data_IF_316670871750
#
_entry.id   IF_316670871750
#
_cell.length_a   1.000
_cell.length_b   1.000
_cell.length_c   1.000
_cell.angle_alpha   90.00
_cell.angle_beta   90.00
_cell.angle_gamma   90.00
#
_symmetry.space_group_name_H-M   'P 1'
#
loop_
_entity.id
_entity.type
_entity.pdbx_description
1 polymer ?
#
# COMPACT_ATOMS: atom_id res chain seq x y z
N UNK A 1 0.60 8.03 51.02
CA UNK A 1 1.61 7.59 50.30
C UNK A 1 0.26 7.75 48.99
N UNK A 2 1.28 8.42 48.09
CA UNK A 2 0.67 8.70 46.79
C UNK A 2 0.70 7.79 45.95
N UNK A 3 0.32 6.92 45.50
CA UNK A 3 0.41 5.99 44.36
C UNK A 3 1.18 6.47 43.24
N UNK A 4 2.33 6.00 42.79
CA UNK A 4 3.28 6.61 41.62
C UNK A 4 2.11 6.73 40.00
N UNK A 5 2.66 8.29 39.34
CA UNK A 5 1.82 8.55 38.35
C UNK A 5 1.73 7.20 36.69
N UNK A 6 2.62 6.59 37.26
CA UNK A 6 2.67 5.51 36.17
C UNK A 6 1.19 3.92 36.55
N UNK A 7 1.08 3.78 37.70
CA UNK A 7 0.27 3.11 38.30
C UNK A 7 -1.30 3.16 38.04
N UNK A 8 -1.58 4.75 38.30
CA UNK A 8 -2.52 5.52 38.14
C UNK A 8 -2.95 5.82 36.10
N UNK A 9 -1.75 5.83 35.48
CA UNK A 9 -2.11 5.72 34.07
C UNK A 9 -2.32 4.39 33.59
N UNK A 10 -1.54 3.37 34.16
CA UNK A 10 -2.02 2.17 33.41
C UNK A 10 -3.96 0.95 33.73
N UNK A 11 -4.14 2.22 35.43
CA UNK A 11 -5.55 1.35 35.27
C UNK A 11 -6.64 1.99 34.39
N UNK A 12 -6.37 3.35 34.13
CA UNK A 12 -6.67 4.10 33.29
C UNK A 12 -6.90 3.65 31.74
N UNK A 13 -5.31 3.47 31.22
CA UNK A 13 -5.49 2.78 29.77
C UNK A 13 -6.31 1.48 29.97
N UNK A 14 -6.24 0.75 30.58
CA UNK A 14 -6.82 -0.62 30.69
C UNK A 14 -8.61 -0.22 30.78
N UNK A 15 -9.14 0.69 31.37
CA UNK A 15 -10.55 1.01 31.89
C UNK A 15 -10.77 1.62 30.17
N UNK A 16 -10.04 2.67 29.38
CA UNK A 16 -9.96 3.21 28.08
C UNK A 16 -10.36 2.01 27.60
N UNK A 17 -9.38 0.66 27.42
CA UNK A 17 -9.14 -0.21 26.24
C UNK A 17 -10.77 -1.07 26.38
N UNK A 18 -10.94 -1.41 28.10
CA UNK A 18 -12.17 -2.19 27.68
C UNK A 18 -13.65 -1.49 27.26
N UNK A 19 -13.20 -0.18 27.51
CA UNK A 19 -14.59 0.39 26.77
C UNK A 19 -14.46 0.44 24.84
N UNK A 20 -13.06 0.49 24.79
CA UNK A 20 -12.91 1.02 23.25
C UNK A 20 -13.38 -0.31 22.16
N UNK A 21 -13.07 -1.64 22.88
CA UNK A 21 -12.81 -2.74 22.26
C UNK A 21 -14.04 -3.54 22.13
N UNK A 22 -15.19 -3.51 23.03
CA UNK A 22 -17.02 -3.51 22.56
C UNK A 22 -17.34 -2.60 21.52
N UNK A 23 -16.89 -1.28 21.41
CA UNK A 23 -17.28 -0.77 20.25
C UNK A 23 -17.28 -0.67 19.61
N UNK A 24 -15.59 -1.33 19.04
CA UNK A 24 -14.97 -1.25 17.72
C UNK A 24 -15.68 -2.54 17.01
N UNK A 25 -15.76 -3.72 17.91
CA UNK A 25 -16.36 -4.79 18.04
C UNK A 25 -17.80 -4.78 16.96
N UNK A 26 -18.43 -4.16 17.73
CA UNK A 26 -19.66 -3.47 17.16
C UNK A 26 -20.03 -2.82 16.14
N UNK A 27 -18.90 -1.98 15.74
CA UNK A 27 -19.14 -1.06 14.81
C UNK A 27 -18.43 -1.95 13.59
N UNK A 28 -17.10 -2.81 13.47
CA UNK A 28 -17.05 -3.80 12.78
C UNK A 28 -18.08 -4.94 12.50
N UNK A 29 -19.01 -5.78 13.20
CA UNK A 29 -20.41 -6.27 13.25
C UNK A 29 -21.33 -5.46 12.20
N UNK A 30 -21.57 -4.45 12.63
CA UNK A 30 -22.77 -3.65 11.87
C UNK A 30 -21.75 -3.56 10.28
N UNK A 31 -20.77 -2.96 10.24
CA UNK A 31 -20.31 -3.01 8.89
C UNK A 31 -20.37 -4.39 7.82
N UNK A 32 -20.30 -5.35 8.94
CA UNK A 32 -20.59 -7.37 8.32
C UNK A 32 -21.97 -6.89 7.86
N UNK A 33 -22.96 -6.88 8.96
CA UNK A 33 -24.06 -6.95 8.59
C UNK A 33 -24.82 -6.14 7.32
N UNK A 34 -24.20 -4.76 7.02
CA UNK A 34 -24.54 -3.81 5.97
C UNK A 34 -24.21 -4.42 4.72
N UNK A 35 -22.84 -5.43 4.61
CA UNK A 35 -22.10 -5.95 3.20
C UNK A 35 -23.15 -7.27 3.45
N UNK A 36 -23.90 -7.82 4.05
CA UNK A 36 -24.77 -8.96 3.47
C UNK A 36 -26.36 -8.33 2.73
N UNK A 37 -26.46 -6.72 3.24
CA UNK A 37 -27.48 -6.52 2.71
C UNK A 37 -27.55 -5.45 1.23
N UNK A 38 -25.57 -5.56 0.74
CA UNK A 38 -25.23 -4.73 -0.24
C UNK A 38 -25.15 -5.62 -1.15
N UNK A 39 -26.11 -4.93 -2.45
CA UNK A 39 -26.58 -5.64 -3.78
C UNK A 39 -25.53 -5.12 -4.45
N UNK A 40 -24.33 -5.47 -4.90
CA UNK A 40 -23.27 -4.59 -6.55
C UNK A 40 -22.31 -4.80 -6.63
N UNK A 41 -21.57 -5.04 -5.38
CA UNK A 41 -20.33 -5.54 -5.88
C UNK A 41 -19.24 -7.25 -5.88
N UNK A 42 -18.35 -6.91 -6.87
CA UNK A 42 -17.68 -8.33 -6.83
C UNK A 42 -17.17 -8.64 -5.84
N UNK A 43 -16.63 -7.34 -5.45
CA UNK A 43 -15.61 -8.51 -3.89
C UNK A 43 -15.42 -7.38 -2.92
N UNK A 44 -14.90 -7.61 -1.61
CA UNK A 44 -14.35 -6.89 -0.63
C UNK A 44 -12.88 -6.82 -0.37
N UNK A 45 -12.20 -5.58 -0.34
CA UNK A 45 -11.10 -5.35 -0.04
C UNK A 45 -10.75 -4.99 1.80
N UNK A 46 -10.40 -6.04 2.48
CA UNK A 46 -9.85 -5.84 3.96
C UNK A 46 -8.38 -4.84 4.05
N UNK A 47 -8.43 -3.91 4.42
CA UNK A 47 -7.20 -3.32 4.41
C UNK A 47 -6.92 -2.22 5.97
N UNK A 48 -5.47 -2.09 6.10
CA UNK A 48 -5.73 -0.52 6.82
C UNK A 48 -6.21 0.85 6.55
N UNK A 49 -5.70 0.55 4.97
CA UNK A 49 -6.33 1.88 4.47
C UNK A 49 -7.47 2.48 4.63
N UNK A 50 -8.03 3.44 5.31
CA UNK A 50 -9.12 4.03 5.20
C UNK A 50 -9.63 4.49 3.88
N UNK A 51 -11.03 4.45 2.88
CA UNK A 51 -11.60 5.05 1.58
C UNK A 51 -11.57 6.61 2.10
N UNK A 52 -10.78 7.37 2.61
CA UNK A 52 -11.00 8.76 2.89
C UNK A 52 -10.45 9.83 2.08
N UNK A 53 -10.41 9.24 0.65
CA UNK A 53 -9.85 9.80 -0.33
C UNK A 53 -8.31 9.90 -0.36
N UNK A 54 -7.29 9.23 0.55
CA UNK A 54 -6.07 9.53 1.03
C UNK A 54 -5.38 8.18 0.55
N UNK A 55 -3.71 7.97 0.14
CA UNK A 55 -3.18 6.91 0.03
C UNK A 55 -2.63 6.90 1.93
N UNK A 56 -3.32 5.72 2.13
CA UNK A 56 -2.41 4.91 3.04
C UNK A 56 -0.77 4.72 3.27
N UNK A 57 -0.62 3.84 3.88
CA UNK A 57 0.85 3.33 4.39
C UNK A 57 1.22 1.59 3.40
N UNK A 58 -0.07 1.08 2.72
CA UNK A 58 0.41 0.07 2.61
C UNK A 58 0.52 -0.30 0.89
N UNK A 59 1.36 0.22 0.48
CA UNK A 59 1.41 -0.10 -1.19
C UNK A 59 0.13 -1.14 -1.72
N UNK A 60 0.73 -2.65 -0.85
CA UNK A 60 -0.02 -3.56 -1.69
C UNK A 60 -1.38 -3.33 -1.90
N UNK A 61 -1.91 -2.70 -0.91
CA UNK A 61 -4.03 -2.38 -1.03
C UNK A 61 -3.86 -1.29 -2.65
N UNK A 62 -2.99 -0.21 -2.98
CA UNK A 62 -3.55 0.25 -3.70
C UNK A 62 -2.49 -0.39 -5.34
N UNK A 63 -1.33 -0.97 -4.80
CA UNK A 63 -1.81 -1.94 -6.38
C UNK A 63 -2.85 -2.82 -6.20
N UNK A 64 -3.70 -3.31 -5.67
CA UNK A 64 -4.85 -4.03 -5.51
C UNK A 64 -5.91 -3.12 -6.26
N UNK A 65 -5.90 -2.01 -5.54
CA UNK A 65 -7.11 -1.54 -6.34
C UNK A 65 -6.96 -0.85 -7.73
N UNK A 66 -6.09 -0.67 -7.73
CA UNK A 66 -5.50 0.06 -9.18
C UNK A 66 -5.51 -1.17 -10.02
N UNK A 67 -5.60 -2.29 -9.89
CA UNK A 67 -5.51 -3.58 -10.55
C UNK A 67 -6.87 -3.71 -10.94
N UNK A 68 -7.86 -3.77 -9.94
CA UNK A 68 -9.22 -4.12 -10.11
C UNK A 68 -9.96 -2.99 -10.91
N UNK A 69 -9.52 -1.54 -10.58
CA UNK A 69 -10.12 -0.38 -10.99
C UNK A 69 -9.98 -0.86 -12.81
N UNK A 70 -8.94 -1.38 -13.25
CA UNK A 70 -7.94 -0.80 -14.13
C UNK A 70 -9.03 -1.95 -15.31
N UNK A 71 -9.81 -3.66 -14.55
CA UNK A 71 -10.45 -4.29 -15.08
C UNK A 71 -12.01 -4.14 -15.64
N UNK A 72 -11.94 -3.08 -14.21
CA UNK A 72 -13.70 -2.84 -13.99
C UNK A 72 -14.23 -2.88 -13.22
N UNK A 73 -13.46 -4.02 -12.22
CA UNK A 73 -13.96 -5.01 -11.18
C UNK A 73 -14.83 -3.88 -10.24
N UNK A 74 -15.92 -3.74 -9.47
CA UNK A 74 -16.37 -3.16 -9.04
C UNK A 74 -15.90 -3.94 -7.52
N UNK A 75 -15.80 -2.80 -6.63
CA UNK A 75 -14.95 -3.32 -5.29
C UNK A 75 -15.47 -2.08 -4.07
N UNK A 76 -15.39 -2.82 -2.26
CA UNK A 76 -15.92 -2.24 -1.43
C UNK A 76 -14.53 -2.01 -0.99
N UNK A 77 -14.18 -1.43 0.19
CA UNK A 77 -12.92 -1.00 1.08
C UNK A 77 -13.65 -1.22 2.27
N UNK A 78 -12.88 -2.03 3.16
CA UNK A 78 -13.23 -1.80 4.90
C UNK A 78 -11.84 -2.01 5.23
N UNK A 79 -11.97 -1.64 6.60
CA UNK A 79 -11.08 -1.99 7.64
C UNK A 79 -10.76 -3.67 8.16
N UNK A 80 -9.58 -3.59 7.95
CA UNK A 80 -9.03 -5.31 7.86
C UNK A 80 -9.13 -5.56 9.09
N UNK A 81 -9.39 -7.09 9.96
CA UNK A 81 -9.14 -7.49 11.09
C UNK A 81 -7.90 -8.78 10.88
N UNK A 82 -6.93 -7.99 11.35
CA UNK A 82 -5.39 -8.99 10.66
C UNK A 82 -4.97 -10.13 11.29
N UNK A 83 -6.33 -10.21 13.03
CA UNK A 83 -6.67 -11.83 13.35
C UNK A 83 -6.60 -13.05 12.26
N UNK A 84 -8.19 -12.39 11.65
CA UNK A 84 -8.92 -13.30 10.72
C UNK A 84 -8.14 -12.98 9.34
N UNK A 85 -7.00 -12.35 9.11
CA UNK A 85 -6.49 -11.90 7.81
C UNK A 85 -5.82 -13.51 7.37
N UNK A 86 -5.93 -14.11 6.25
CA UNK A 86 -4.87 -14.52 5.93
C UNK A 86 -3.48 -14.56 6.00
N UNK A 87 -2.72 -15.46 6.50
CA UNK A 87 -1.43 -15.34 6.86
C UNK A 87 -1.05 -14.27 7.57
N UNK A 88 -2.29 -13.73 8.43
CA UNK A 88 -2.21 -12.26 9.10
C UNK A 88 -1.21 -10.75 8.19
N UNK A 89 -1.75 -10.98 6.98
CA UNK A 89 -1.17 -10.33 6.27
C UNK A 89 -2.61 -9.36 5.52
N UNK A 90 -2.15 -7.94 5.06
CA UNK A 90 -2.94 -6.71 4.27
C UNK A 90 -2.74 -6.88 2.76
N UNK A 91 -3.22 -6.36 1.99
CA UNK A 91 -5.03 -7.07 1.53
C UNK A 91 -4.86 -8.29 1.67
N UNK A 92 -6.70 -8.67 1.96
CA UNK A 92 -7.33 -9.89 1.71
C UNK A 92 -8.39 -9.09 1.13
N UNK A 93 -8.88 -10.64 -0.13
CA UNK A 93 -10.58 -10.29 -0.13
C UNK A 93 -11.43 -11.50 0.41
N UNK A 94 -12.60 -11.10 0.55
CA UNK A 94 -13.55 -11.49 0.65
C UNK A 94 -14.45 -11.41 -0.90
N UNK A 95 -14.64 -12.76 -1.76
CA UNK A 95 -15.71 -12.91 -3.40
C UNK A 95 -16.93 -12.91 -2.71
N UNK A 96 -17.78 -12.16 -3.36
CA UNK A 96 -19.16 -12.20 -3.43
C UNK A 96 -19.73 -13.47 -3.37
N UNK A 97 -19.28 -14.26 -4.30
CA UNK A 97 -19.58 -15.47 -4.65
C UNK A 97 -19.09 -16.81 -3.43
N UNK A 98 -18.30 -16.10 -2.45
CA UNK A 98 -17.67 -17.58 -1.59
C UNK A 98 -17.53 -16.69 -0.20
N UNK A 99 -18.00 -17.72 0.53
CA UNK A 99 -17.03 -17.31 2.01
C UNK A 99 -15.35 -17.29 2.37
N UNK A 100 -14.70 -17.19 0.78
CA UNK A 100 -13.28 -17.70 0.72
C UNK A 100 -12.48 -16.03 1.43
N UNK A 101 -11.84 -16.40 1.90
CA UNK A 101 -10.79 -15.35 2.20
C UNK A 101 -9.42 -15.73 1.86
N UNK A 102 -9.27 -14.60 0.57
CA UNK A 102 -8.06 -14.60 -0.43
C UNK A 102 -7.12 -13.60 0.45
N UNK A 103 -5.74 -14.51 1.03
CA UNK A 103 -4.69 -13.03 0.95
C UNK A 103 -3.71 -13.01 0.33
N UNK A 104 -2.65 -11.63 0.38
CA UNK A 104 -2.22 -11.46 -0.75
C UNK A 104 -2.34 -10.79 -1.91
N UNK A 105 -1.77 -10.05 -2.62
CA UNK A 105 -2.19 -9.72 -3.91
C UNK A 105 -2.08 -10.47 -4.85
N UNK A 106 -0.68 -11.17 -5.12
CA UNK A 106 -0.44 -12.31 -5.95
C UNK A 106 -1.08 -13.55 -6.12
N UNK A 107 -1.91 -13.82 -5.10
CA UNK A 107 -2.60 -15.01 -4.91
C UNK A 107 -4.32 -14.34 -5.14
N UNK A 108 -4.71 -13.25 -4.80
CA UNK A 108 -5.73 -12.85 -5.41
C UNK A 108 -5.84 -12.41 -6.49
N UNK A 109 -4.52 -12.34 -7.10
CA UNK A 109 -4.89 -11.45 -8.77
C UNK A 109 -4.87 -13.53 -9.39
N UNK A 110 -3.85 -14.24 -9.44
CA UNK A 110 -4.12 -15.74 -9.96
C UNK A 110 -5.07 -16.57 -9.38
N UNK A 111 -6.00 -16.05 -8.35
CA UNK A 111 -7.49 -16.80 -8.48
C UNK A 111 -8.28 -16.01 -9.32
N UNK A 112 -8.37 -14.70 -9.12
CA UNK A 112 -9.40 -14.24 -10.31
C UNK A 112 -9.31 -14.14 -11.95
N UNK A 113 -8.02 -14.38 -12.10
CA UNK A 113 -7.38 -14.66 -13.27
C UNK A 113 -7.31 -16.11 -13.65
N UNK A 114 -7.74 -17.42 -12.43
CA UNK A 114 -7.74 -18.44 -13.00
C UNK A 114 -9.00 -19.00 -12.87
N UNK A 115 -9.75 -18.06 -12.53
CA UNK A 115 -12.11 -18.16 -12.63
C UNK A 115 -12.23 -17.30 -13.33
N UNK A 116 -11.29 -16.45 -14.40
CA UNK A 116 -11.76 -15.93 -15.27
C UNK A 116 -12.65 -14.48 -15.17
N UNK A 117 -12.38 -14.05 -14.04
CA UNK A 117 -12.87 -12.81 -13.65
C UNK A 117 -11.77 -11.53 -13.67
N UNK A 118 -10.27 -12.19 -14.05
CA UNK A 118 -9.54 -11.31 -14.42
C UNK A 118 -8.59 -11.62 -15.96
N UNK A 119 -8.36 -10.63 -16.60
CA UNK A 119 -7.31 -11.06 -18.08
C UNK A 119 -6.20 -11.26 -17.76
N UNK A 120 -5.24 -12.35 -17.88
CA UNK A 120 -3.75 -11.97 -17.03
C UNK A 120 -3.60 -11.02 -18.27
N UNK A 121 -2.77 -10.14 -17.72
CA UNK A 121 -2.30 -9.05 -18.36
C UNK A 121 -0.69 -9.52 -19.33
N UNK A 122 -0.02 -10.40 -18.39
CA UNK A 122 1.50 -10.81 -18.89
C UNK A 122 1.61 -11.95 -19.73
N UNK A 123 0.14 -12.48 -19.72
CA UNK A 123 -0.11 -13.91 -20.95
C UNK A 123 0.62 -13.75 -22.39
N UNK A 124 0.29 -12.30 -22.61
CA UNK A 124 1.47 -12.06 -24.18
C UNK A 124 2.13 -11.31 -24.73
N UNK A 125 3.13 -11.41 -23.03
CA UNK A 125 4.56 -10.69 -23.35
C UNK A 125 5.33 -11.62 -23.66
N UNK A 126 6.57 -11.34 -24.29
CA UNK A 126 8.02 -11.68 -24.77
C UNK A 126 8.14 -12.26 -23.59
N UNK A 127 9.45 -13.36 -23.72
CA UNK A 127 10.20 -13.69 -22.53
C UNK A 127 10.70 -12.83 -21.73
N UNK A 128 11.47 -11.97 -22.50
CA UNK A 128 12.28 -10.86 -21.94
C UNK A 128 11.82 -9.97 -20.91
N UNK A 129 10.49 -9.80 -21.75
CA UNK A 129 9.54 -8.14 -21.20
C UNK A 129 8.62 -8.94 -19.56
N UNK A 130 8.59 -10.37 -19.31
CA UNK A 130 7.84 -11.03 -18.57
C UNK A 130 9.02 -10.97 -17.62
N UNK A 131 10.45 -11.27 -17.67
CA UNK A 131 11.51 -11.61 -16.93
C UNK A 131 11.51 -9.30 -16.62
N UNK A 132 11.53 -8.69 -16.82
CA UNK A 132 11.67 -7.78 -16.87
C UNK A 132 10.71 -7.03 -16.13
N UNK A 133 9.28 -7.25 -15.80
CA UNK A 133 8.14 -7.23 -15.05
C UNK A 133 8.12 -7.90 -13.90
N UNK A 134 8.73 -9.33 -13.89
CA UNK A 134 9.02 -9.95 -12.74
C UNK A 134 10.55 -9.03 -11.59
N UNK A 135 11.27 -8.50 -12.11
CA UNK A 135 12.34 -7.99 -11.66
C UNK A 135 11.81 -6.64 -11.21
N UNK A 136 11.18 -5.85 -12.06
CA UNK A 136 10.21 -4.25 -11.43
C UNK A 136 9.24 -5.05 -10.07
N UNK A 137 8.63 -5.68 -9.59
CA UNK A 137 8.19 -6.51 -9.44
C UNK A 137 8.46 -6.57 -8.16
N UNK A 138 9.58 -7.69 -7.83
CA UNK A 138 10.64 -8.33 -7.40
C UNK A 138 11.57 -6.99 -6.16
N UNK A 139 11.29 -6.18 -7.31
CA UNK A 139 12.60 -5.18 -6.59
C UNK A 139 11.68 -3.95 -5.82
N UNK A 140 10.80 -3.97 -6.56
CA UNK A 140 9.43 -3.01 -5.27
C UNK A 140 8.60 -3.12 -4.17
N UNK A 141 8.74 -4.85 -4.28
CA UNK A 141 8.06 -5.35 -3.34
C UNK A 141 8.83 -5.83 -2.17
N UNK A 142 10.26 -6.17 -2.65
CA UNK A 142 11.00 -7.17 -1.99
C UNK A 142 12.34 -6.23 -1.37
N UNK A 143 12.57 -5.01 -2.12
CA UNK A 143 13.47 -4.44 -1.92
C UNK A 143 13.23 -2.95 -1.32
N UNK A 144 12.50 -2.16 -2.28
CA UNK A 144 11.77 -0.95 -2.27
C UNK A 144 11.21 -1.13 -0.70
N UNK A 145 10.33 -1.59 -1.12
CA UNK A 145 9.51 -1.59 0.31
C UNK A 145 10.23 -1.75 1.76
N UNK A 146 10.63 -2.44 1.83
CA UNK A 146 11.51 -2.65 2.63
C UNK A 146 12.92 -1.52 3.61
N UNK A 147 13.23 -1.01 2.52
CA UNK A 147 13.47 0.34 2.60
C UNK A 147 12.95 1.65 3.19
N UNK A 148 11.88 1.53 2.77
CA UNK A 148 10.63 2.51 3.16
C UNK A 148 10.31 2.46 4.54
N UNK A 149 10.13 0.91 4.73
CA UNK A 149 9.34 0.55 6.55
C UNK A 149 10.44 0.82 6.99
N UNK A 150 12.09 0.63 6.87
CA UNK A 150 12.68 1.45 7.42
C UNK A 150 13.13 2.88 7.62
N UNK A 151 13.00 3.70 6.98
CA UNK A 151 12.38 5.08 6.87
C UNK A 151 11.34 5.08 8.01
N UNK A 152 10.38 4.64 7.77
CA UNK A 152 9.00 4.92 9.00
C UNK A 152 9.15 4.66 10.24
N UNK A 153 9.89 3.40 10.38
CA UNK A 153 10.06 2.83 11.55
C UNK A 153 11.33 2.82 12.74
N UNK A 154 12.07 3.48 11.78
CA UNK A 154 13.32 4.36 12.61
C UNK A 154 13.48 5.28 12.30
N UNK A 155 13.65 6.05 11.09
CA UNK A 155 13.95 7.69 10.54
C UNK A 155 12.58 8.27 11.21
N UNK A 156 11.81 7.97 11.04
CA UNK A 156 10.58 8.91 11.10
C UNK A 156 9.51 8.23 12.02
N UNK A 157 10.27 7.64 13.31
CA UNK A 157 8.92 6.81 13.88
C UNK A 157 8.03 7.69 14.45
N UNK A 158 8.34 9.22 15.25
CA UNK A 158 7.71 10.18 15.42
C UNK A 158 6.33 10.44 15.06
N UNK A 159 6.53 10.82 13.49
CA UNK A 159 5.53 10.68 12.52
C UNK A 159 4.46 9.77 11.90
N UNK A 160 5.66 8.31 12.16
CA UNK A 160 4.46 7.03 12.42
C UNK A 160 3.41 7.29 13.68
N UNK A 161 4.42 7.38 14.80
CA UNK A 161 3.43 8.00 16.30
C UNK A 161 1.97 8.79 16.06
N UNK A 162 2.04 9.74 15.24
CA UNK A 162 1.27 10.95 15.08
C UNK A 162 -0.09 10.45 14.29
N UNK A 163 0.49 9.86 12.68
CA UNK A 163 -0.27 10.21 11.40
C UNK A 163 -0.33 8.90 10.98
N UNK A 164 0.48 7.55 11.60
CA UNK A 164 0.46 6.51 11.04
C UNK A 164 -0.88 5.31 11.56
N UNK A 165 -1.18 3.88 11.23
CA UNK A 165 -1.84 3.29 11.12
C UNK A 165 -3.17 3.42 12.47
N UNK A 166 -1.90 3.48 13.47
CA UNK A 166 -2.37 3.67 14.56
C UNK A 166 -3.12 5.29 15.74
N UNK A 167 -2.91 6.49 15.18
CA UNK A 167 -2.81 7.57 15.24
C UNK A 167 -4.69 7.74 15.99
N UNK A 168 -5.79 7.27 15.36
CA UNK A 168 -7.07 6.86 16.04
C UNK A 168 -7.03 6.45 17.29
N UNK A 169 -6.11 5.67 18.13
CA UNK A 169 -6.45 4.56 18.83
C UNK A 169 -6.40 5.84 20.02
N UNK A 170 -6.80 5.38 21.09
CA UNK A 170 -6.84 6.27 22.58
C UNK A 170 -5.72 5.72 23.47
N UNK A 171 -4.82 6.79 23.62
CA UNK A 171 -3.45 7.31 23.96
C UNK A 171 -2.94 5.45 24.67
N UNK A 172 -3.49 4.85 25.81
CA UNK A 172 -3.06 3.66 26.00
C UNK A 172 -2.72 2.54 24.62
N UNK A 173 -3.98 2.86 24.14
CA UNK A 173 -4.00 1.42 23.00
C UNK A 173 -3.21 1.93 21.90
N UNK A 174 -2.66 3.10 21.65
CA UNK A 174 -2.23 3.39 20.89
C UNK A 174 -0.59 3.26 21.21
N UNK A 175 0.30 3.19 22.27
CA UNK A 175 1.12 2.87 22.79
C UNK A 175 1.39 1.38 23.06
N UNK A 176 0.59 0.54 23.07
CA UNK A 176 0.93 -0.48 23.17
C UNK A 176 1.09 -1.08 21.46
N UNK A 177 0.13 -0.84 21.10
CA UNK A 177 0.16 -1.10 19.48
C UNK A 177 1.16 -0.71 18.65
N UNK A 178 1.53 0.47 18.85
CA UNK A 178 2.63 1.29 18.00
C UNK A 178 3.80 0.72 18.35
N UNK A 179 4.32 0.30 19.56
CA UNK A 179 5.53 -0.22 20.13
C UNK A 179 5.83 -1.63 19.63
N UNK A 180 4.47 -2.54 19.47
CA UNK A 180 4.36 -3.65 19.28
C UNK A 180 5.00 -4.15 17.76
N UNK A 181 3.97 -3.35 16.99
CA UNK A 181 4.23 -2.82 15.72
C UNK A 181 5.63 -2.05 15.54
N UNK A 182 6.24 -1.62 15.72
CA UNK A 182 7.57 -1.12 15.76
C UNK A 182 8.45 -2.19 15.96
N UNK A 183 8.49 -2.95 17.12
CA UNK A 183 9.54 -4.34 17.30
C UNK A 183 9.08 -4.88 16.42
N UNK A 184 7.99 -5.22 16.06
CA UNK A 184 7.89 -6.69 15.09
C UNK A 184 8.57 -6.09 13.50
N UNK A 185 8.12 -4.82 12.94
CA UNK A 185 9.21 -4.59 12.29
C UNK A 185 10.19 -4.47 11.92
N UNK A 186 10.61 -3.99 12.80
CA UNK A 186 12.35 -4.16 13.20
C UNK A 186 13.28 -5.08 13.67
N UNK A 187 12.31 -6.48 14.08
CA UNK A 187 12.56 -7.26 13.67
C UNK A 187 12.55 -8.30 11.99
N UNK A 188 11.88 -7.98 11.34
CA UNK A 188 11.41 -7.71 9.98
C UNK A 188 12.54 -7.56 9.39
N UNK A 189 12.82 -6.27 9.68
CA UNK A 189 14.02 -5.43 8.93
C UNK A 189 15.44 -5.98 9.11
N UNK A 190 15.45 -6.62 10.26
CA UNK A 190 17.00 -7.36 10.92
C UNK A 190 16.73 -8.74 9.63
N UNK A 191 15.80 -9.63 9.78
CA UNK A 191 15.76 -10.39 9.51
C UNK A 191 16.17 -10.52 7.91
N UNK A 192 15.13 -9.66 6.87
CA UNK A 192 15.29 -9.49 5.46
C UNK A 192 16.64 -8.86 5.69
N UNK A 193 17.27 -8.43 6.15
CA UNK A 193 18.64 -7.59 5.70
C UNK A 193 19.30 -6.09 6.14
N UNK A 194 17.60 -5.06 5.40
CA UNK A 194 17.81 -3.80 5.58
C UNK A 194 17.83 -3.17 6.72
N UNK A 195 17.76 -3.99 8.06
CA UNK A 195 17.55 -3.24 9.34
C UNK A 195 19.79 -3.38 10.10
N UNK A 196 20.16 -4.28 9.22
CA UNK A 196 21.95 -3.98 9.67
C UNK A 196 21.97 -2.68 8.87
N UNK A 197 21.91 -1.71 8.11
CA UNK A 197 22.05 -0.74 7.68
C UNK A 197 22.80 0.33 8.21
N UNK A 198 22.95 1.24 7.91
CA UNK A 198 22.89 2.73 8.15
C UNK A 198 22.14 3.70 7.60
N UNK A 199 21.62 5.03 7.55
CA UNK A 199 20.63 5.37 7.17
C UNK A 199 21.68 6.09 6.17
N UNK A 200 22.52 6.16 5.87
CA UNK A 200 23.37 6.34 4.61
C UNK A 200 23.25 5.66 3.43
N UNK A 201 23.55 4.13 3.96
CA UNK A 201 23.52 2.96 2.91
C UNK A 201 21.68 2.63 2.43
N UNK A 202 20.59 2.95 3.54
CA UNK A 202 19.64 2.75 3.18
C UNK A 202 19.35 4.05 2.17
N UNK A 203 20.02 5.37 2.38
CA UNK A 203 19.48 6.23 1.16
C UNK A 203 20.23 6.11 0.30
N UNK A 204 21.32 5.61 -0.24
CA UNK A 204 21.99 5.04 -1.03
C UNK A 204 21.12 4.02 -2.21
N UNK A 205 20.78 3.04 -1.35
CA UNK A 205 20.19 1.81 -2.14
C UNK A 205 18.65 2.36 -2.11
N UNK A 206 18.33 3.33 -1.47
CA UNK A 206 16.75 3.53 -2.00
C UNK A 206 16.71 4.86 -3.44
N UNK A 207 18.05 5.39 -3.48
CA UNK A 207 18.40 5.99 -4.59
C UNK A 207 18.37 4.90 -6.03
N UNK A 208 19.38 4.39 -5.80
CA UNK A 208 19.83 3.27 -6.89
C UNK A 208 17.96 2.45 -7.24
N UNK A 209 17.23 2.32 -6.70
CA UNK A 209 15.66 1.53 -6.78
C UNK A 209 14.86 2.54 -7.49
N UNK A 210 15.18 4.34 -7.00
CA UNK A 210 14.43 5.33 -7.66
C UNK A 210 14.52 5.58 -8.89
N UNK A 211 16.32 5.40 -9.06
CA UNK A 211 16.78 5.63 -10.22
C UNK A 211 16.70 4.91 -10.89
N UNK A 212 16.28 3.54 -11.10
CA UNK A 212 15.93 1.77 -11.78
C UNK A 212 14.46 2.48 -12.26
N UNK A 213 13.92 2.79 -11.13
CA UNK A 213 11.94 2.66 -11.89
C UNK A 213 11.98 4.19 -12.70
N UNK A 214 12.88 5.08 -12.50
CA UNK A 214 13.35 6.54 -13.91
C UNK A 214 13.65 6.68 -14.99
N UNK A 215 14.41 5.37 -15.09
CA UNK A 215 14.89 5.42 -16.25
C UNK A 215 13.98 4.01 -17.17
N UNK A 216 13.46 3.71 -16.69
CA UNK A 216 12.25 3.17 -17.12
C UNK A 216 11.11 3.75 -17.89
N UNK A 217 10.79 5.04 -16.75
CA UNK A 217 9.69 6.15 -17.07
C UNK A 217 9.92 7.17 -17.73
N UNK A 218 11.25 7.53 -17.80
CA UNK A 218 11.96 8.81 -18.99
C UNK A 218 11.89 7.52 -20.36
N UNK A 219 12.08 6.49 -20.35
CA UNK A 219 12.44 5.07 -21.53
C UNK A 219 11.30 5.43 -22.25
N UNK A 220 10.13 4.97 -21.06
CA UNK A 220 8.37 4.99 -22.10
C UNK A 220 7.91 6.31 -21.83
N UNK A 221 8.10 7.54 -21.25
CA UNK A 221 7.73 8.62 -21.65
C UNK A 221 7.90 9.35 -22.75
N UNK A 222 9.95 9.36 -23.23
CA UNK A 222 10.32 9.45 -24.66
C UNK A 222 9.70 9.30 -25.92
N UNK A 223 8.97 7.71 -25.67
CA UNK A 223 8.50 7.29 -26.67
C UNK A 223 6.91 7.62 -26.66
N UNK A 224 6.42 8.20 -25.88
CA UNK A 224 5.73 8.93 -26.42
C UNK A 224 4.82 9.70 -27.28
N UNK A 225 4.05 9.63 -28.13
CA UNK A 225 3.32 10.20 -29.39
C UNK A 225 2.73 12.00 -28.90
N UNK A 226 3.16 12.70 -29.93
CA UNK A 226 2.65 13.93 -29.40
C UNK A 226 1.05 13.86 -28.80
N UNK A 227 -0.18 13.46 -29.28
CA UNK A 227 -1.20 12.95 -28.93
C UNK A 227 -1.25 12.19 -28.06
N UNK A 228 -0.49 11.27 -27.45
CA UNK A 228 -0.52 10.79 -26.42
C UNK A 228 0.18 11.36 -24.88
N UNK A 229 0.81 12.58 -25.16
CA UNK A 229 1.63 13.76 -24.49
C UNK A 229 0.26 15.00 -24.57
N UNK A 230 -0.56 15.32 -25.20
CA UNK A 230 -1.42 15.86 -25.15
C UNK A 230 -3.03 15.34 -24.48
N UNK A 231 -3.49 14.01 -24.54
CA UNK A 231 -4.28 13.61 -23.82
C UNK A 231 -3.88 13.23 -22.15
N UNK A 232 -2.70 13.75 -21.84
CA UNK A 232 -2.53 13.15 -20.66
C UNK A 232 -2.92 11.50 -20.45
N UNK A 233 -3.36 10.57 -21.30
CA UNK A 233 -3.33 9.10 -20.74
C UNK A 233 -2.40 8.50 -20.12
N UNK A 234 -2.56 7.67 -18.93
CA UNK A 234 -1.53 6.79 -18.43
C UNK A 234 -1.00 6.38 -19.90
N UNK A 235 0.67 6.10 -19.47
CA UNK A 235 2.18 5.19 -20.09
C UNK A 235 2.59 4.10 -19.18
N UNK A 236 3.19 3.43 -19.58
CA UNK A 236 3.21 2.25 -19.14
C UNK A 236 4.71 1.78 -18.58
N UNK A 237 5.33 1.34 -17.41
CA UNK A 237 6.96 1.55 -17.10
C UNK A 237 7.64 -0.07 -18.22
N UNK A 238 6.82 -0.56 -19.02
CA UNK A 238 7.76 -1.01 -19.81
C UNK A 238 7.28 -0.46 -21.45
N UNK A 239 6.84 0.79 -21.47
CA UNK A 239 6.65 1.01 -22.47
C UNK A 239 5.44 1.08 -23.86
N UNK A 240 4.56 -0.33 -23.19
CA UNK A 240 3.85 -0.79 -24.06
C UNK A 240 2.71 0.09 -24.16
N UNK A 241 1.77 -0.69 -24.95
CA UNK A 241 0.17 0.00 -25.42
C UNK A 241 -0.86 0.03 -24.03
N UNK A 242 -0.56 -1.46 -23.78
CA UNK A 242 -1.03 -1.53 -22.26
C UNK A 242 -0.16 -2.14 -20.80
N UNK A 243 -0.91 -1.76 -19.50
CA UNK A 243 -0.21 -2.30 -18.66
C UNK A 243 0.46 -3.50 -18.43
N UNK A 244 1.05 -4.00 -17.26
CA UNK A 244 1.57 -4.90 -17.69
C UNK A 244 1.48 -5.18 -15.87
N UNK A 245 1.55 -6.40 -14.81
CA UNK A 245 1.46 -6.36 -13.46
C UNK A 245 2.73 -5.62 -12.82
N UNK A 246 3.72 -5.44 -13.65
CA UNK A 246 4.71 -4.47 -12.81
C UNK A 246 4.11 -2.71 -12.67
N UNK A 247 3.47 -2.48 -13.55
CA UNK A 247 2.53 -1.37 -13.40
C UNK A 247 1.97 -0.87 -12.48
N UNK A 248 1.15 -1.93 -11.74
CA UNK A 248 0.50 -1.92 -10.43
C UNK A 248 1.09 -1.92 -9.16
N UNK A 249 1.82 -2.75 -9.65
CA UNK A 249 3.48 -2.43 -8.49
C UNK A 249 4.06 -1.30 -7.83
N UNK A 250 4.79 -0.96 -9.16
CA UNK A 250 5.44 0.14 -9.25
C UNK A 250 5.03 1.34 -8.39
N UNK A 251 3.51 1.51 -9.70
CA UNK A 251 2.28 2.72 -8.86
C UNK A 251 2.54 2.84 -7.69
N UNK A 252 1.57 1.07 -7.10
CA UNK A 252 1.04 1.07 -5.66
C UNK A 252 2.25 1.59 -4.32
N UNK A 253 3.86 1.30 -5.07
CA UNK A 253 4.41 1.69 -4.06
C UNK A 253 5.03 2.98 -4.28
N UNK A 254 4.66 3.53 -5.16
CA UNK A 254 5.63 5.13 -5.79
C UNK A 254 4.33 5.86 -5.22
N UNK A 255 3.03 6.02 -5.35
CA UNK A 255 1.76 6.86 -5.08
C UNK A 255 1.81 6.82 -3.12
N UNK A 256 1.65 5.08 -2.64
CA UNK A 256 2.23 5.07 -1.16
C UNK A 256 2.99 6.37 -0.77
N UNK A 257 4.47 6.08 -1.08
CA UNK A 257 5.92 6.78 -0.63
C UNK A 257 5.25 7.96 -0.63
N UNK A 258 4.38 8.82 -1.67
CA UNK A 258 4.28 10.46 -2.33
C UNK A 258 3.34 10.88 -1.50
N UNK A 259 2.42 10.07 -1.48
CA UNK A 259 1.10 10.09 -0.49
C UNK A 259 1.08 10.44 0.76
N UNK A 260 2.09 9.65 1.81
CA UNK A 260 1.86 9.54 2.86
C UNK A 260 3.30 10.31 4.02
N UNK A 261 2.45 10.95 4.88
CA UNK A 261 3.32 11.87 5.59
C UNK A 261 5.30 11.65 6.24
N UNK A 262 4.51 10.10 6.20
CA UNK A 262 5.61 9.36 6.74
C UNK A 262 6.96 8.95 6.41
N UNK A 263 7.30 9.42 4.93
CA UNK A 263 8.74 8.54 4.15
C UNK A 263 9.22 10.38 3.16
N UNK A 264 9.69 11.21 3.91
CA UNK A 264 9.89 12.63 3.77
C UNK A 264 11.29 12.48 2.75
N UNK A 265 12.09 11.78 3.41
CA UNK A 265 13.48 11.20 2.75
C UNK A 265 13.03 10.15 1.01
N UNK A 266 12.07 8.95 1.22
CA UNK A 266 12.24 8.37 -0.14
C UNK A 266 11.09 9.47 -1.06
N UNK A 267 10.05 10.01 -0.33
CA UNK A 267 9.11 11.00 -1.10
C UNK A 267 9.90 12.00 -1.67
N UNK A 268 11.18 12.76 -1.28
CA UNK A 268 12.23 13.77 -1.93
C UNK A 268 13.00 12.78 -2.92
N UNK A 269 13.41 12.10 -2.96
CA UNK A 269 14.13 11.49 -4.10
C UNK A 269 13.34 11.01 -4.92
N UNK A 270 11.92 10.93 -4.96
CA UNK A 270 11.20 10.95 -6.12
C UNK A 270 10.61 11.95 -6.74
N UNK A 271 9.99 12.92 -5.70
CA UNK A 271 9.92 14.24 -6.29
C UNK A 271 11.41 14.71 -7.67
N UNK A 272 12.67 14.59 -7.41
CA UNK A 272 13.39 14.97 -8.16
C UNK A 272 13.42 14.25 -9.43
N UNK A 273 12.66 13.32 -9.58
CA UNK A 273 12.78 12.67 -10.75
C UNK A 273 11.62 13.00 -11.47
N UNK A 274 11.51 13.69 -12.73
CA UNK A 274 10.52 14.23 -13.04
C UNK A 274 9.66 13.38 -14.20
N UNK A 275 10.32 12.54 -14.48
CA UNK A 275 9.23 11.04 -15.48
C UNK A 275 8.37 10.63 -14.39
N UNK A 276 9.21 10.29 -13.34
CA UNK A 276 7.89 8.89 -12.29
C UNK A 276 7.01 10.24 -11.64
N UNK A 277 6.93 11.37 -11.63
CA UNK A 277 6.01 12.18 -10.96
C UNK A 277 5.04 12.27 -12.13
N UNK A 278 5.47 12.57 -13.09
CA UNK A 278 4.72 12.37 -14.34
C UNK A 278 3.70 10.97 -14.29
N UNK A 279 4.64 9.96 -14.38
CA UNK A 279 4.18 8.28 -14.50
C UNK A 279 2.97 8.32 -13.31
N UNK A 280 3.11 8.90 -12.58
CA UNK A 280 2.45 8.86 -10.91
C UNK A 280 1.08 9.82 -10.87
N UNK A 281 1.23 10.75 -11.62
CA UNK A 281 0.10 11.99 -11.37
C UNK A 281 -0.52 11.34 -12.99
N UNK A 282 -0.16 10.67 -14.08
CA UNK A 282 -1.10 10.27 -14.79
C UNK A 282 -2.25 9.09 -14.38
N UNK A 283 -1.38 8.59 -14.21
CA UNK A 283 -2.05 7.02 -13.56
C UNK A 283 -2.84 7.67 -11.84
N UNK A 284 -2.54 8.30 -11.14
CA UNK A 284 -3.71 9.30 -10.24
C UNK A 284 -4.29 9.49 -10.95
N UNK A 285 -4.61 11.02 -12.03
CA UNK A 285 -5.60 11.13 -12.73
C UNK A 285 -6.61 10.47 -13.09
N UNK A 286 -6.43 9.58 -13.87
CA UNK A 286 -7.06 8.03 -14.41
C UNK A 286 -7.69 7.33 -13.44
N UNK A 287 -7.25 6.85 -12.06
CA UNK A 287 -7.62 5.87 -11.85
C UNK A 287 -8.34 6.04 -10.13
N UNK A 288 -7.28 7.54 -9.76
CA UNK A 288 -7.66 7.77 -8.18
C UNK A 288 -7.75 9.59 -8.21
N UNK A 289 -8.64 9.76 -8.94
CA UNK A 289 -8.76 11.12 -9.13
C UNK A 289 -10.28 11.68 -7.58
N UNK A 290 -10.46 10.93 -6.97
CA UNK A 290 -10.99 10.90 -5.98
C UNK A 290 -10.26 11.03 -4.87
N UNK A 291 -8.49 10.93 -5.25
CA UNK A 291 -7.90 10.89 -3.53
C UNK A 291 -7.42 12.27 -3.69
N UNK A 292 -6.92 12.91 -2.58
CA UNK A 292 -5.96 13.81 -2.65
C UNK A 292 -4.73 13.52 -3.49
N UNK A 293 -4.08 14.22 -4.49
CA UNK A 293 -2.82 14.23 -5.35
C UNK A 293 -2.09 13.77 -4.78
N UNK A 294 -0.95 12.78 -4.90
CA UNK A 294 0.20 12.08 -4.22
C UNK A 294 1.33 13.45 -4.88
N UNK A 295 1.17 13.60 -6.16
CA UNK A 295 2.40 14.77 -7.04
C UNK A 295 2.00 16.16 -6.52
N UNK A 296 0.85 16.68 -6.59
CA UNK A 296 0.42 17.76 -6.22
C UNK A 296 0.49 18.50 -4.75
N UNK A 297 1.28 17.78 -3.74
CA UNK A 297 0.63 17.81 -2.60
C UNK A 297 1.53 19.21 -1.70
#
# INVERSE_FOLDING_TARGET
MKTPPAAQNAKQNALALKRYLPRKLREAAEDEAEVEKGVGHDLIIYSFDRPTGQYGYTPFSIQLRMRLRHAGIQHKDRAANIFQAPKQRVPYVKLADSDELVGEVQFIIQRLVSTGKLPDLNKELSPADKAKDTCIRAMCEDRAYFLVLYERWRGQYQQMWHDGPFSHFVWGAKHISTQMARGYVNSQLYLQGVGRYSDDEVKNFATDCVESLNGFAETSLSKLSLDSRESREPFWILGGQRPTEADFVAYGNLATVLGASVNPVHAALIREKPALVEYVGRIHERYFSEYKSPVHA
#
